data_IF_958387919846
#
_entry.id   IF_958387919846
#
_cell.length_a   1.000
_cell.length_b   1.000
_cell.length_c   1.000
_cell.angle_alpha   90.00
_cell.angle_beta   90.00
_cell.angle_gamma   90.00
#
_symmetry.space_group_name_H-M   'P 1'
#
loop_
_entity.id
_entity.type
_entity.pdbx_description
1 polymer ?
#
# COMPACT_ATOMS: atom_id res chain seq x y z
N UNK A 1 2.56 -17.41 -14.81
CA UNK A 1 2.62 -16.41 -13.66
C UNK A 1 2.13 -16.50 -12.15
N UNK A 2 2.83 -16.04 -11.54
CA UNK A 2 2.60 -15.91 -10.37
C UNK A 2 2.23 -14.87 -10.14
N UNK A 3 1.26 -14.24 -9.44
CA UNK A 3 0.30 -13.00 -9.49
C UNK A 3 -0.44 -12.95 -7.64
N UNK A 4 0.80 -11.87 -7.12
CA UNK A 4 0.63 -11.10 -5.87
C UNK A 4 -0.48 -10.15 -5.39
N UNK A 5 -1.49 -10.58 -4.64
CA UNK A 5 -2.44 -9.55 -4.52
C UNK A 5 -1.78 -8.96 -3.12
N UNK A 6 -1.86 -8.05 -3.15
CA UNK A 6 -1.52 -7.02 -2.15
C UNK A 6 -2.76 -6.18 -1.15
N UNK A 7 -3.10 -6.88 -0.20
CA UNK A 7 -3.69 -6.29 1.26
C UNK A 7 -3.72 -4.40 1.30
N UNK A 8 -4.51 -4.29 1.48
CA UNK A 8 -4.61 -2.57 2.33
C UNK A 8 -3.25 -2.83 3.33
N UNK A 9 -3.25 -3.71 4.30
CA UNK A 9 -1.94 -3.98 5.70
C UNK A 9 -0.62 -3.80 4.94
N UNK A 10 -0.74 -4.51 3.76
CA UNK A 10 1.14 -4.73 3.15
C UNK A 10 1.43 -3.81 2.77
N UNK A 11 0.44 -2.74 1.99
CA UNK A 11 0.69 -1.33 1.87
C UNK A 11 0.92 -0.29 2.30
N UNK A 12 0.35 -0.61 3.67
CA UNK A 12 0.33 0.32 4.66
C UNK A 12 1.92 0.01 5.43
N UNK A 13 2.14 -1.31 5.43
CA UNK A 13 3.29 -1.72 6.17
C UNK A 13 4.97 -1.15 5.26
N UNK A 14 4.72 -1.13 3.97
CA UNK A 14 5.51 -0.40 3.08
C UNK A 14 5.54 0.84 3.56
N UNK A 15 4.62 1.92 3.29
CA UNK A 15 4.66 3.08 3.83
C UNK A 15 5.25 3.89 4.45
N UNK A 16 4.89 3.04 5.75
CA UNK A 16 5.31 3.31 7.39
C UNK A 16 6.52 2.44 7.67
N UNK A 17 7.06 2.09 6.78
CA UNK A 17 8.48 1.46 7.06
C UNK A 17 8.13 0.46 8.39
N UNK A 18 7.23 0.30 8.59
CA UNK A 18 6.86 -0.81 9.48
C UNK A 18 7.59 -2.36 9.30
N UNK A 19 7.72 -3.04 10.86
CA UNK A 19 8.30 -5.08 10.53
C UNK A 19 7.70 -5.23 9.94
N UNK A 20 8.24 -6.15 8.90
CA UNK A 20 7.73 -7.13 8.03
C UNK A 20 7.61 -6.33 6.26
N UNK A 21 8.11 -5.35 6.70
CA UNK A 21 8.36 -4.57 4.78
C UNK A 21 9.35 -4.76 4.55
N UNK A 22 10.43 -5.49 5.11
CA UNK A 22 11.28 -6.10 4.11
C UNK A 22 10.83 -7.29 3.40
N UNK A 23 9.77 -7.85 3.69
CA UNK A 23 9.34 -9.07 2.59
C UNK A 23 8.58 -8.86 1.55
N UNK A 24 8.51 -7.48 1.43
CA UNK A 24 8.04 -6.68 0.00
C UNK A 24 8.92 -6.45 -0.63
N UNK A 25 9.70 -7.05 -1.26
CA UNK A 25 11.16 -7.17 -1.59
C UNK A 25 10.51 -6.32 -3.49
N UNK A 26 11.44 -6.04 -3.83
CA UNK A 26 11.18 -5.81 -5.33
C UNK A 26 10.56 -6.47 -6.46
N UNK A 27 11.29 -7.96 -6.25
CA UNK A 27 10.62 -8.95 -6.67
C UNK A 27 8.89 -9.64 -6.99
N UNK A 28 8.27 -9.22 -5.38
CA UNK A 28 7.27 -8.97 -5.56
C UNK A 28 6.49 -8.21 -5.76
N UNK A 29 6.79 -6.74 -5.47
CA UNK A 29 6.53 -5.42 -5.96
C UNK A 29 6.11 -5.57 -7.79
N UNK A 30 7.41 -6.14 -8.26
CA UNK A 30 7.22 -6.27 -10.05
C UNK A 30 6.04 -7.07 -10.45
N UNK A 31 5.15 -7.98 -9.23
CA UNK A 31 4.25 -8.73 -10.28
C UNK A 31 3.16 -8.13 -9.08
N UNK A 32 3.46 -7.55 -8.63
CA UNK A 32 1.72 -7.42 -7.43
C UNK A 32 0.64 -6.58 -8.59
N UNK A 33 -0.63 -6.61 -7.93
CA UNK A 33 -2.23 -6.33 -8.21
C UNK A 33 -2.73 -5.71 -6.69
N UNK A 34 -2.71 -4.81 -6.65
CA UNK A 34 -4.12 -4.24 -6.06
C UNK A 34 -5.50 -3.86 -6.22
N UNK A 35 -6.31 -4.21 -5.47
CA UNK A 35 -7.87 -4.15 -5.79
C UNK A 35 -8.25 -2.47 -5.49
N UNK A 36 -8.85 -1.81 -6.53
CA UNK A 36 -9.26 -0.44 -6.23
C UNK A 36 -9.79 -0.11 -4.74
N UNK A 37 -10.29 -1.40 -4.31
CA UNK A 37 -11.16 -1.40 -2.98
C UNK A 37 -9.56 -1.35 -1.68
N UNK A 38 -8.72 -1.99 -2.05
CA UNK A 38 -7.30 -2.56 -1.09
C UNK A 38 -7.22 -0.54 -1.12
N UNK A 39 -6.37 -0.02 -2.30
CA UNK A 39 -6.38 1.23 -2.61
C UNK A 39 -6.94 2.39 -1.54
N UNK A 40 -8.34 2.15 -2.03
CA UNK A 40 -8.83 2.98 -1.27
C UNK A 40 -8.98 3.07 0.40
N UNK A 41 -8.63 1.78 1.02
CA UNK A 41 -9.09 1.11 2.08
C UNK A 41 -7.81 1.87 2.95
N UNK A 42 -6.43 1.58 2.46
CA UNK A 42 -4.84 2.51 2.80
C UNK A 42 -4.92 4.15 2.14
N UNK A 43 -5.74 4.69 1.82
CA UNK A 43 -5.68 6.20 1.53
C UNK A 43 -7.23 6.65 2.76
N UNK A 44 -8.27 5.89 2.57
CA UNK A 44 -8.82 6.38 3.98
C UNK A 44 -8.31 5.74 5.55
N UNK A 45 -7.69 4.89 5.53
CA UNK A 45 -6.51 4.90 6.64
C UNK A 45 -5.41 6.20 7.16
N UNK A 46 -5.39 6.05 5.88
CA UNK A 46 -4.30 7.64 5.93
C UNK A 46 -4.21 8.26 6.40
N UNK A 47 -5.80 9.19 5.93
CA UNK A 47 -6.49 10.01 6.42
C UNK A 47 -7.47 9.98 7.60
N UNK A 48 -7.62 8.84 8.36
CA UNK A 48 -7.68 8.28 9.33
C UNK A 48 -6.99 9.34 10.39
N UNK A 49 -5.62 9.03 9.89
CA UNK A 49 -4.24 8.55 11.00
C UNK A 49 -3.70 10.44 11.00
N UNK A 50 -4.66 11.35 10.33
CA UNK A 50 -4.63 12.68 10.28
C UNK A 50 -3.57 13.17 8.70
N UNK A 51 -3.87 12.49 7.64
CA UNK A 51 -2.85 13.11 6.58
C UNK A 51 -3.94 13.66 5.95
N UNK A 52 -3.32 15.02 4.96
CA UNK A 52 -4.34 15.24 3.33
C UNK A 52 -4.87 14.24 3.22
N UNK A 53 -6.27 14.86 2.49
CA UNK A 53 -6.65 13.43 1.60
C UNK A 53 -6.00 13.52 -0.01
N UNK A 54 -5.47 14.81 -0.19
CA UNK A 54 -5.18 14.60 -1.12
C UNK A 54 -3.31 13.72 -1.47
N UNK A 55 -2.55 14.07 -0.07
CA UNK A 55 -1.41 13.79 -0.06
C UNK A 55 -1.48 11.99 0.21
N UNK A 56 -2.43 11.79 0.94
CA UNK A 56 -2.71 10.38 0.69
C UNK A 56 -3.14 9.42 -0.38
N UNK A 57 -3.74 10.34 -1.41
CA UNK A 57 -3.81 9.45 -2.65
C UNK A 57 -2.60 9.37 -3.16
N UNK A 58 -1.77 10.51 -3.46
CA UNK A 58 -0.47 10.27 -3.55
C UNK A 58 0.40 9.53 -3.13
N UNK A 59 0.41 9.55 -1.82
CA UNK A 59 1.12 8.33 -1.12
C UNK A 59 1.01 6.75 -1.76
N UNK A 60 -0.64 6.44 -1.93
CA UNK A 60 -1.47 5.48 -1.73
C UNK A 60 -0.97 4.90 -3.35
N UNK A 61 -1.22 5.87 -4.27
CA UNK A 61 -0.76 5.61 -5.98
C UNK A 61 0.88 5.50 -6.44
N UNK A 62 2.07 5.95 -5.37
CA UNK A 62 2.94 6.52 -5.38
C UNK A 62 4.06 4.78 -5.46
N UNK A 63 3.32 4.03 -4.16
CA UNK A 63 3.97 3.05 -3.57
C UNK A 63 4.06 1.71 -4.40
#
# INVERSE_FOLDING_TARGET
>A
MNTVVLDSSAILVALNNEPGSEKLTPAVIDVEISSTVNLAEVQAKLVGHGMDPAEAWEATLSS
#
